data_IF_236886095284
#
_entry.id   IF_236886095284
#
_cell.length_a   1.000
_cell.length_b   1.000
_cell.length_c   1.000
_cell.angle_alpha   90.00
_cell.angle_beta   90.00
_cell.angle_gamma   90.00
#
_symmetry.space_group_name_H-M   'P 1'
#
loop_
_entity.id
_entity.type
_entity.pdbx_description
1 polymer ?
#
# COMPACT_ATOMS: atom_id res chain seq x y z
N UNK A 1 -9.65 -3.96 0.05
CA UNK A 1 -8.87 -3.36 1.46
C UNK A 1 -8.70 -2.13 1.01
N UNK A 2 -9.36 -1.06 2.01
CA UNK A 2 -9.20 0.28 1.68
C UNK A 2 -8.00 0.45 2.34
N UNK A 3 -7.05 1.43 1.76
CA UNK A 3 -6.01 2.04 2.53
C UNK A 3 -6.20 3.19 3.44
N UNK A 4 -5.86 3.29 4.56
CA UNK A 4 -6.28 4.54 5.51
C UNK A 4 -5.57 5.63 6.24
N UNK A 5 -5.11 6.38 6.13
CA UNK A 5 -3.96 7.40 7.17
C UNK A 5 -3.78 6.43 8.51
N UNK A 6 -2.71 6.40 8.72
CA UNK A 6 -2.75 5.94 10.33
C UNK A 6 -2.56 4.47 10.44
N UNK A 7 -2.59 3.84 9.03
CA UNK A 7 -2.35 2.70 9.12
C UNK A 7 -0.69 2.07 9.47
N UNK A 8 -0.79 0.92 9.86
CA UNK A 8 0.37 0.49 10.35
C UNK A 8 1.25 0.18 9.15
N UNK A 9 2.82 0.15 8.79
CA UNK A 9 3.63 -0.16 8.00
C UNK A 9 4.94 -0.98 8.23
N UNK A 10 5.05 -1.86 7.34
CA UNK A 10 6.97 -2.28 7.53
C UNK A 10 7.75 -2.03 6.61
N UNK A 11 8.69 -1.51 6.63
CA UNK A 11 9.19 -0.79 5.63
C UNK A 11 10.47 -1.62 5.30
N UNK A 12 11.05 -2.32 4.30
CA UNK A 12 11.83 -3.04 3.96
C UNK A 12 12.91 -2.11 3.33
N UNK A 13 14.66 -2.07 3.34
CA UNK A 13 15.02 -1.35 2.44
C UNK A 13 15.93 -2.05 1.81
N UNK A 14 16.20 -2.32 0.38
CA UNK A 14 16.94 -2.97 -0.49
C UNK A 14 18.27 -2.92 0.13
N UNK A 15 18.87 -1.97 0.24
CA UNK A 15 19.91 -2.14 0.34
C UNK A 15 20.67 -2.69 1.36
N UNK A 16 20.06 -3.11 2.73
CA UNK A 16 20.03 -4.52 3.70
C UNK A 16 19.08 -5.31 4.05
N UNK A 17 19.78 -6.18 3.93
CA UNK A 17 19.25 -7.64 4.42
C UNK A 17 18.61 -7.49 5.48
N UNK A 18 16.84 -7.75 5.20
CA UNK A 18 15.83 -7.27 6.07
C UNK A 18 16.30 -8.59 7.30
N UNK A 19 16.52 -9.93 6.94
CA UNK A 19 16.69 -11.28 7.37
C UNK A 19 17.43 -10.74 9.17
N UNK A 20 18.61 -9.93 8.48
CA UNK A 20 19.96 -9.81 9.57
C UNK A 20 19.46 -8.21 10.18
N UNK A 21 19.24 -7.06 9.76
CA UNK A 21 19.37 -5.65 10.21
C UNK A 21 17.56 -5.28 10.11
N UNK A 22 16.79 -6.41 10.19
CA UNK A 22 15.34 -5.71 10.74
C UNK A 22 14.66 -5.21 9.50
N UNK A 23 13.06 -5.01 9.56
CA UNK A 23 12.42 -3.37 8.73
C UNK A 23 12.31 -2.12 9.65
N UNK A 24 12.15 -1.10 9.18
CA UNK A 24 11.46 -0.05 9.96
C UNK A 24 10.40 0.08 10.37
N UNK A 25 9.56 0.27 11.59
CA UNK A 25 7.92 0.49 11.57
C UNK A 25 7.78 1.72 11.10
N UNK A 26 6.71 2.23 10.21
CA UNK A 26 6.43 3.54 9.69
C UNK A 26 4.81 3.15 10.00
N UNK A 27 4.10 4.90 9.66
CA UNK A 27 2.42 4.72 9.48
C UNK A 27 2.75 5.65 8.26
N UNK A 28 1.30 5.03 7.64
CA UNK A 28 0.94 5.66 6.32
C UNK A 28 0.26 6.91 6.78
N UNK A 29 0.85 7.75 6.05
CA UNK A 29 0.93 9.69 6.49
C UNK A 29 -0.28 9.98 5.62
N UNK A 30 0.13 9.82 4.18
CA UNK A 30 -1.26 10.88 3.10
C UNK A 30 -1.04 9.63 2.14
N UNK A 31 -2.26 9.50 1.37
CA UNK A 31 -2.62 8.89 0.16
C UNK A 31 -2.91 9.81 -0.48
N UNK A 32 -2.21 10.22 -1.71
CA UNK A 32 -2.24 11.33 -2.94
C UNK A 32 -4.19 10.96 -3.55
N UNK A 33 -4.73 11.98 -3.87
CA UNK A 33 -5.46 11.67 -4.31
C UNK A 33 -5.19 11.86 -6.16
N UNK A 34 -4.19 12.35 -6.48
CA UNK A 34 -3.70 11.87 -7.92
C UNK A 34 -3.18 10.01 -8.54
N UNK A 35 -3.97 10.14 -9.30
CA UNK A 35 -3.76 8.82 -10.11
C UNK A 35 -2.34 9.00 -11.08
N UNK A 36 -1.30 8.34 -10.94
CA UNK A 36 -0.49 7.65 -11.94
C UNK A 36 -0.69 6.50 -12.62
N UNK A 37 -0.77 7.06 -13.92
CA UNK A 37 -1.13 6.06 -14.90
C UNK A 37 -0.01 5.81 -15.73
N UNK A 38 0.28 4.57 -15.22
CA UNK A 38 1.54 3.73 -16.16
C UNK A 38 1.59 3.77 -17.76
N UNK A 39 2.21 5.17 -18.38
CA UNK A 39 1.91 4.89 -19.77
C UNK A 39 2.35 3.47 -20.05
N UNK A 40 3.31 2.92 -19.73
CA UNK A 40 4.63 2.01 -20.58
C UNK A 40 3.79 0.45 -20.50
N UNK A 41 2.32 0.78 -19.81
CA UNK A 41 1.29 -0.37 -20.42
C UNK A 41 -0.15 0.28 -21.39
N UNK A 42 1.12 -0.44 -22.44
CA UNK A 42 -0.19 -0.43 -23.87
C UNK A 42 -1.21 -1.64 -24.00
N UNK A 43 -2.26 -1.82 -22.95
CA UNK A 43 -2.90 -2.89 -22.20
C UNK A 43 -4.20 -1.90 -22.32
N UNK A 44 -5.37 -2.82 -22.78
CA UNK A 44 -6.81 -2.23 -22.91
C UNK A 44 -7.28 -1.79 -21.99
N UNK A 45 -6.87 -1.78 -20.69
CA UNK A 45 -7.67 -1.16 -19.85
C UNK A 45 -5.64 -0.77 -18.34
N UNK A 46 -5.68 0.85 -18.63
CA UNK A 46 -4.28 1.05 -17.65
C UNK A 46 -4.53 0.81 -16.43
N UNK A 47 -2.87 0.41 -15.96
CA UNK A 47 -3.18 0.51 -14.18
C UNK A 47 -3.16 0.92 -13.39
N UNK A 48 -4.13 2.20 -12.68
CA UNK A 48 -4.21 2.94 -11.99
C UNK A 48 -3.43 2.62 -10.91
N UNK A 49 -2.06 3.67 -10.33
CA UNK A 49 -1.16 3.42 -9.01
C UNK A 49 -2.14 4.78 -8.36
N UNK A 50 -1.94 5.09 -7.14
CA UNK A 50 -2.02 6.23 -5.89
C UNK A 50 -0.43 6.05 -5.00
N UNK A 51 -0.26 7.29 -5.17
CA UNK A 51 1.47 7.81 -4.56
C UNK A 51 0.80 7.43 -2.83
N UNK A 52 1.51 7.06 -1.90
CA UNK A 52 1.14 6.49 -0.68
C UNK A 52 2.46 7.20 0.25
N UNK A 53 2.81 7.95 1.01
CA UNK A 53 3.46 8.35 2.12
C UNK A 53 3.74 8.02 3.25
N UNK A 54 4.31 7.41 3.50
CA UNK A 54 4.70 5.90 4.83
C UNK A 54 5.87 7.09 6.01
N UNK A 55 5.87 7.41 6.60
CA UNK A 55 6.69 7.40 7.81
C UNK A 55 6.87 6.79 8.77
N UNK A 56 8.24 6.42 8.64
CA UNK A 56 9.11 5.86 9.70
C UNK A 56 9.32 6.02 10.66
N UNK A 57 9.87 5.61 12.33
CA UNK A 57 9.53 5.86 13.21
C UNK A 57 11.88 6.32 13.29
N UNK A 58 12.69 5.62 12.86
CA UNK A 58 13.67 6.16 12.02
C UNK A 58 14.02 6.40 11.01
N UNK A 59 15.50 6.67 11.09
CA UNK A 59 16.06 7.11 9.57
C UNK A 59 17.25 6.00 9.01
N UNK A 60 17.20 5.10 10.39
CA UNK A 60 18.23 4.17 10.37
C UNK A 60 18.22 2.82 10.74
N UNK A 61 18.43 1.34 9.87
CA UNK A 61 18.64 0.08 10.38
C UNK A 61 19.84 0.12 11.69
N UNK A 62 20.20 -1.05 12.10
CA UNK A 62 21.45 -1.36 13.13
C UNK A 62 20.70 -1.08 13.82
N UNK A 63 22.04 -0.55 15.40
CA UNK A 63 22.00 -0.44 16.61
C UNK A 63 22.55 1.13 17.06
N UNK A 64 22.30 1.84 18.48
CA UNK A 64 22.94 3.17 18.11
C UNK A 64 24.62 3.17 18.07
N UNK A 65 24.74 1.98 18.16
CA UNK A 65 26.89 2.11 18.45
C UNK A 65 27.11 1.97 17.00
N UNK A 66 26.54 1.32 15.80
CA UNK A 66 26.53 0.82 14.49
C UNK A 66 25.62 1.11 13.93
N UNK A 67 24.67 2.52 13.52
CA UNK A 67 24.30 2.74 12.67
C UNK A 67 24.25 2.48 11.57
N UNK A 68 23.21 2.05 10.26
CA UNK A 68 22.85 2.45 9.20
C UNK A 68 22.01 3.52 8.72
N UNK A 69 22.47 4.10 7.70
CA UNK A 69 21.72 5.17 7.52
C UNK A 69 21.05 4.77 6.04
N UNK A 70 19.73 5.42 6.22
CA UNK A 70 19.12 5.42 5.04
C UNK A 70 18.71 6.83 4.39
N UNK A 71 19.34 6.54 3.08
CA UNK A 71 19.42 7.96 2.06
C UNK A 71 18.45 8.20 1.07
N UNK A 72 18.10 9.23 0.71
CA UNK A 72 16.78 9.56 -0.41
C UNK A 72 17.53 8.81 -1.49
N UNK A 73 16.92 8.16 -2.33
CA UNK A 73 17.14 7.38 -3.60
C UNK A 73 17.29 6.11 -3.74
N UNK A 74 17.45 5.36 -2.54
CA UNK A 74 17.39 3.77 -1.91
C UNK A 74 16.03 3.38 -2.05
N UNK A 75 16.07 2.01 -2.50
CA UNK A 75 14.74 1.37 -3.30
C UNK A 75 14.05 0.36 -1.63
N UNK A 76 12.84 0.53 -1.22
CA UNK A 76 12.27 0.15 -0.53
C UNK A 76 10.62 -0.63 -0.63
N UNK A 77 10.69 -1.75 0.30
CA UNK A 77 9.85 -2.40 -0.34
C UNK A 77 8.82 -1.96 1.14
N UNK A 78 7.32 -2.05 0.96
CA UNK A 78 7.02 -1.32 2.19
C UNK A 78 5.28 -2.56 2.35
N UNK A 79 5.01 -2.89 2.89
CA UNK A 79 4.53 -3.57 3.60
C UNK A 79 3.32 -2.82 4.56
N UNK A 80 2.20 -2.74 4.01
CA UNK A 80 1.21 -1.35 4.46
C UNK A 80 0.29 -3.22 5.06
N UNK A 81 -0.06 -2.79 6.31
CA UNK A 81 -1.13 -3.95 7.52
C UNK A 81 -2.53 -3.31 7.35
N UNK A 82 -2.98 -3.73 6.59
CA UNK A 82 -4.46 -3.46 6.03
C UNK A 82 -5.37 -4.73 6.58
N UNK A 83 -6.43 -4.21 7.69
CA UNK A 83 -6.88 -5.24 8.73
C UNK A 83 -6.92 -5.95 7.86
N UNK A 84 -7.63 -7.24 8.38
CA UNK A 84 -8.56 -8.06 8.20
C UNK A 84 -9.80 -8.50 7.05
N UNK A 85 -9.57 -8.59 5.54
CA UNK A 85 -10.43 -8.80 5.17
C UNK A 85 -11.13 -9.81 5.39
N UNK A 86 -12.43 -10.08 4.95
CA UNK A 86 -13.23 -10.95 5.26
C UNK A 86 -12.95 -11.52 3.65
N UNK A 87 -13.43 -12.49 2.99
CA UNK A 87 -13.36 -12.71 1.85
C UNK A 87 -14.65 -12.14 1.15
N UNK A 88 -15.52 -12.46 2.25
CA UNK A 88 -17.26 -12.39 1.49
C UNK A 88 -17.43 -11.20 0.96
N UNK A 89 -16.64 -9.89 0.96
CA UNK A 89 -17.03 -8.35 0.51
C UNK A 89 -16.81 -8.39 -1.25
N UNK A 90 -16.17 -9.54 -1.55
CA UNK A 90 -15.57 -9.79 -2.88
C UNK A 90 -16.60 -11.10 -3.55
N UNK A 91 -17.43 -11.40 -2.43
CA UNK A 91 -18.52 -12.28 -3.36
C UNK A 91 -19.37 -11.63 -3.12
N UNK A 92 -20.23 -10.26 -2.93
CA UNK A 92 -21.72 -10.06 -2.51
C UNK A 92 -21.25 -8.63 -3.79
N UNK A 93 -20.39 -8.65 -4.51
CA UNK A 93 -20.56 -7.51 -6.17
C UNK A 93 -21.45 -8.28 -6.92
N UNK A 94 -22.03 -8.98 -7.37
CA UNK A 94 -22.91 -9.11 -8.23
C UNK A 94 -24.11 -8.94 -7.85
N UNK A 95 -24.57 -9.21 -6.13
CA UNK A 95 -26.26 -9.29 -5.81
C UNK A 95 -27.07 -8.00 -5.85
N UNK A 96 -26.34 -6.93 -6.09
CA UNK A 96 -26.84 -5.31 -6.02
C UNK A 96 -27.47 -4.47 -7.18
N UNK A 97 -26.87 -5.06 -8.36
CA UNK A 97 -27.33 -4.51 -9.60
C UNK A 97 -28.53 -5.56 -10.23
N UNK A 98 -28.85 -6.61 -9.78
CA UNK A 98 -29.76 -7.29 -10.13
C UNK A 98 -31.63 -6.99 -9.53
N UNK A 99 -31.35 -6.19 -8.54
CA UNK A 99 -32.30 -5.55 -7.59
C UNK A 99 -33.26 -4.11 -8.79
N UNK A 100 -31.96 -3.09 -8.60
CA UNK A 100 -32.73 -2.62 -9.82
C UNK A 100 -33.62 -2.31 -11.13
N UNK A 101 -32.78 -3.82 -11.71
CA UNK A 101 -33.46 -3.74 -13.14
C UNK A 101 -34.92 -4.18 -13.03
N UNK A 102 -35.00 -5.03 -12.12
CA UNK A 102 -36.51 -5.96 -11.88
C UNK A 102 -37.60 -4.84 -11.30
N UNK A 103 -37.57 -3.74 -11.10
CA UNK A 103 -38.56 -2.46 -10.68
C UNK A 103 -39.15 -1.27 -12.05
N UNK A 104 -38.31 -1.75 -12.91
CA UNK A 104 -38.47 -0.61 -14.57
C UNK A 104 -39.54 -1.21 -15.74
N UNK A 105 -40.15 -2.13 -15.77
CA UNK A 105 -41.61 -2.98 -16.17
C UNK A 105 -42.39 -3.56 -15.40
N UNK A 106 -43.07 -2.88 -15.16
CA UNK A 106 -44.48 -2.72 -15.07
C UNK A 106 -45.50 -1.64 -14.97
#
# INVERSE_FOLDING_TARGET
AFIRPSQDAVVKISAYDSSVYGSLKGKVERISADTIVDDKEKTERPETFYRVMVRTEKNHLGTEADPLPIIPGMVTTVEILTGEKSVLDYILKPARTLRSDALREH
#
